data_IF_656801789202
#
_entry.id   IF_656801789202
#
_cell.length_a   1.000
_cell.length_b   1.000
_cell.length_c   1.000
_cell.angle_alpha   90.00
_cell.angle_beta   90.00
_cell.angle_gamma   90.00
#
_symmetry.space_group_name_H-M   'P 1'
#
loop_
_entity.id
_entity.type
_entity.pdbx_description
1 polymer ?
#
# COMPACT_ATOMS: atom_id res chain seq x y z
N UNK A 1 32.57 6.28 -15.74
CA UNK A 1 31.19 6.07 -16.46
C UNK A 1 30.69 7.23 -17.68
N UNK A 2 31.71 8.30 -17.63
CA UNK A 2 31.50 9.46 -19.09
C UNK A 2 32.66 8.44 -20.25
N UNK A 3 33.55 8.00 -19.82
CA UNK A 3 34.88 7.49 -20.75
C UNK A 3 34.27 6.05 -21.27
N UNK A 4 33.46 5.49 -20.74
CA UNK A 4 32.32 3.96 -22.02
C UNK A 4 31.61 4.73 -22.36
N UNK A 5 31.01 5.77 -22.69
CA UNK A 5 30.46 6.51 -23.81
C UNK A 5 31.05 7.08 -24.35
N UNK A 6 32.11 7.44 -24.70
CA UNK A 6 32.82 7.96 -25.77
C UNK A 6 33.83 6.66 -26.40
N UNK A 7 33.62 5.32 -25.81
CA UNK A 7 33.95 4.54 -26.63
C UNK A 7 33.04 3.87 -27.39
N UNK A 8 31.83 3.19 -26.89
CA UNK A 8 31.17 3.10 -27.38
C UNK A 8 29.57 4.10 -27.58
N UNK A 9 29.50 4.59 -28.91
CA UNK A 9 28.35 5.53 -28.94
C UNK A 9 27.01 4.87 -28.72
N UNK A 10 27.16 3.81 -29.04
CA UNK A 10 25.55 3.03 -29.57
C UNK A 10 25.13 3.19 -27.98
N UNK A 11 25.75 2.71 -26.80
CA UNK A 11 25.55 2.58 -25.47
C UNK A 11 24.37 3.80 -25.13
N UNK A 12 24.99 5.14 -25.58
CA UNK A 12 24.51 6.16 -25.15
C UNK A 12 23.09 6.58 -25.58
N UNK A 13 22.16 5.99 -26.72
CA UNK A 13 20.55 5.87 -27.00
C UNK A 13 20.14 5.15 -25.39
N UNK A 14 20.66 3.83 -25.08
CA UNK A 14 20.33 3.33 -24.25
C UNK A 14 20.16 4.06 -22.96
N UNK A 15 21.06 4.39 -22.32
CA UNK A 15 21.49 5.08 -21.13
C UNK A 15 20.21 6.34 -21.08
N UNK A 16 20.44 7.04 -22.41
CA UNK A 16 19.39 8.41 -22.34
C UNK A 16 18.09 8.00 -22.38
N UNK A 17 17.23 6.77 -22.82
CA UNK A 17 16.34 6.64 -22.84
C UNK A 17 16.16 5.76 -21.04
N UNK A 18 16.71 5.34 -20.58
CA UNK A 18 16.99 4.45 -19.19
C UNK A 18 16.67 5.79 -18.33
N UNK A 19 17.44 6.49 -18.71
CA UNK A 19 17.65 7.81 -17.75
C UNK A 19 16.38 8.85 -18.02
N UNK A 20 15.43 9.19 -19.23
CA UNK A 20 14.48 9.43 -19.05
C UNK A 20 13.39 9.01 -18.80
N UNK A 21 13.47 7.44 -18.70
CA UNK A 21 12.11 6.98 -18.13
C UNK A 21 12.05 6.57 -16.35
N UNK A 22 13.73 6.76 -15.73
CA UNK A 22 13.87 6.69 -14.43
C UNK A 22 13.63 7.93 -14.20
N UNK A 23 13.73 9.59 -14.62
CA UNK A 23 13.62 10.93 -14.37
C UNK A 23 11.67 11.20 -14.45
N UNK A 24 11.51 10.41 -15.57
CA UNK A 24 9.75 10.19 -15.79
C UNK A 24 9.40 10.07 -14.10
N UNK A 25 9.88 8.28 -13.86
CA UNK A 25 9.21 7.67 -12.78
C UNK A 25 9.22 8.33 -11.37
N UNK A 26 10.41 8.97 -11.26
CA UNK A 26 10.95 9.84 -10.04
C UNK A 26 10.07 10.93 -10.15
N UNK A 27 9.81 11.84 -10.70
CA UNK A 27 9.07 13.23 -11.17
C UNK A 27 7.35 13.03 -10.70
N UNK A 28 7.11 11.76 -11.50
CA UNK A 28 5.59 11.70 -11.19
C UNK A 28 5.31 11.12 -10.14
N UNK A 29 5.91 10.35 -9.47
CA UNK A 29 5.76 8.79 -8.61
C UNK A 29 6.52 9.09 -7.86
N UNK A 30 7.73 9.05 -7.26
CA UNK A 30 8.27 9.34 -6.21
C UNK A 30 9.12 10.67 -5.64
N UNK A 31 8.42 11.50 -6.45
CA UNK A 31 8.51 12.72 -5.80
C UNK A 31 7.42 13.36 -4.93
N UNK A 32 6.15 12.90 -6.21
CA UNK A 32 5.01 13.26 -5.39
C UNK A 32 4.25 12.67 -4.39
N UNK A 33 4.86 11.06 -3.87
CA UNK A 33 4.70 10.54 -2.71
C UNK A 33 5.34 11.20 -1.91
N UNK A 34 6.85 11.40 -1.47
CA UNK A 34 7.46 12.00 -0.97
C UNK A 34 7.01 13.27 -0.23
N UNK A 35 6.64 13.74 -1.38
CA UNK A 35 6.22 15.72 -0.46
C UNK A 35 4.49 14.99 0.17
N UNK A 36 4.06 14.12 -0.82
CA UNK A 36 2.67 14.12 -0.10
C UNK A 36 2.60 13.35 1.65
N UNK A 37 3.69 12.28 2.00
CA UNK A 37 4.24 12.18 2.91
C UNK A 37 4.31 12.61 3.82
N UNK A 38 5.54 13.34 3.39
CA UNK A 38 6.12 15.06 4.49
C UNK A 38 4.96 15.63 4.84
N UNK A 39 3.77 16.13 3.61
CA UNK A 39 2.53 17.32 4.07
C UNK A 39 1.72 15.93 5.08
N UNK A 40 1.33 15.59 4.90
CA UNK A 40 0.50 14.19 5.94
C UNK A 40 1.20 14.15 7.50
N UNK A 41 2.82 13.53 6.97
CA UNK A 41 3.20 14.04 8.32
C UNK A 41 3.41 15.21 9.77
N UNK A 42 3.24 16.44 8.78
CA UNK A 42 3.11 17.59 9.53
C UNK A 42 1.71 18.11 10.34
N UNK A 43 0.72 16.67 9.99
CA UNK A 43 -0.58 16.89 10.35
C UNK A 43 -1.01 16.01 11.62
N UNK A 44 -1.05 16.39 12.90
CA UNK A 44 -1.24 16.07 14.40
C UNK A 44 -1.89 14.41 14.30
N UNK A 45 -2.65 14.94 13.59
CA UNK A 45 -3.95 13.24 13.19
C UNK A 45 -3.24 12.05 12.85
N UNK A 46 -1.84 12.39 12.35
CA UNK A 46 -1.19 10.88 11.88
C UNK A 46 -1.04 10.46 13.08
N UNK A 47 -0.66 10.82 14.38
CA UNK A 47 0.00 10.39 14.90
C UNK A 47 -0.92 9.40 16.10
N UNK A 48 -2.04 9.25 15.61
CA UNK A 48 -3.25 8.46 16.09
C UNK A 48 -2.88 6.82 15.75
N UNK A 49 -3.08 6.18 16.81
CA UNK A 49 -2.69 4.76 17.15
C UNK A 49 -3.88 3.56 16.57
N UNK A 50 -3.70 3.23 15.66
CA UNK A 50 -4.61 2.10 15.09
C UNK A 50 -5.34 1.01 15.55
N UNK A 51 -6.36 0.65 15.31
CA UNK A 51 -7.09 -0.41 15.97
C UNK A 51 -7.63 -0.98 14.58
N UNK A 52 -7.23 -2.14 14.95
CA UNK A 52 -8.37 -3.43 14.38
C UNK A 52 -9.26 -4.40 14.85
N UNK A 53 -10.47 -4.02 14.37
CA UNK A 53 -11.66 -5.20 15.03
C UNK A 53 -12.59 -6.11 14.23
N UNK A 54 -12.89 -6.85 14.87
CA UNK A 54 -13.89 -7.91 14.05
C UNK A 54 -15.36 -7.26 14.19
N UNK A 55 -16.11 -6.53 13.01
CA UNK A 55 -17.61 -6.49 13.03
C UNK A 55 -17.81 -7.57 14.10
N UNK A 56 -19.02 -6.98 15.19
CA UNK A 56 -19.60 -7.48 15.52
C UNK A 56 -20.45 -8.84 15.35
N UNK A 57 -20.71 -8.41 14.10
CA UNK A 57 -21.97 -9.78 13.56
C UNK A 57 -21.46 -10.37 12.31
N UNK A 58 -20.34 -9.99 11.57
CA UNK A 58 -19.66 -10.64 10.54
C UNK A 58 -18.39 -10.86 10.70
N UNK A 59 -18.30 -12.13 10.75
CA UNK A 59 -17.09 -13.24 10.56
C UNK A 59 -16.01 -13.00 9.57
N UNK A 60 -16.39 -12.21 8.71
CA UNK A 60 -15.04 -12.05 6.93
C UNK A 60 -15.23 -10.11 6.96
N UNK A 61 -15.77 -9.62 8.39
CA UNK A 61 -15.78 -8.18 7.90
C UNK A 61 -14.73 -7.57 9.16
N UNK A 62 -13.51 -6.89 8.87
CA UNK A 62 -12.22 -6.02 9.31
C UNK A 62 -12.73 -4.75 9.30
N UNK A 63 -12.88 -4.02 10.27
CA UNK A 63 -12.88 -2.98 10.90
C UNK A 63 -11.43 -1.96 10.58
N UNK A 64 -10.82 -1.57 10.11
CA UNK A 64 -9.75 -0.38 10.12
C UNK A 64 -10.22 1.25 10.67
N UNK A 65 -9.11 1.53 11.37
CA UNK A 65 -9.23 2.85 12.05
C UNK A 65 -8.08 3.42 12.36
N UNK A 66 -7.35 4.70 12.00
CA UNK A 66 -6.65 5.31 12.61
C UNK A 66 -5.39 4.97 11.57
N UNK A 67 -3.92 4.99 11.99
CA UNK A 67 -2.74 5.64 11.09
C UNK A 67 -2.08 3.88 11.65
N UNK A 68 -1.94 3.80 9.87
CA UNK A 68 -1.05 2.37 10.14
C UNK A 68 0.23 2.86 9.39
N UNK A 69 1.35 2.76 10.08
CA UNK A 69 2.76 3.08 10.08
C UNK A 69 3.65 2.46 10.69
N UNK A 70 4.52 1.58 10.04
CA UNK A 70 5.96 1.33 10.30
C UNK A 70 6.49 2.23 11.81
N UNK A 71 6.95 1.97 12.94
CA UNK A 71 6.88 0.55 13.19
C UNK A 71 6.13 -0.56 13.98
N UNK A 72 4.87 0.22 14.13
CA UNK A 72 3.66 -0.28 14.71
C UNK A 72 2.69 -1.03 14.37
N UNK A 73 3.50 -2.07 13.03
CA UNK A 73 2.59 -2.79 11.89
C UNK A 73 2.75 -4.17 13.00
N UNK A 74 3.23 -4.87 13.90
CA UNK A 74 3.54 -5.86 14.50
C UNK A 74 2.21 -6.70 15.17
N UNK A 75 1.52 -5.57 15.26
CA UNK A 75 -0.08 -6.09 16.11
C UNK A 75 -1.01 -6.43 14.48
N UNK A 76 -0.85 -5.57 14.01
CA UNK A 76 -1.48 -5.81 12.53
C UNK A 76 -1.39 -6.80 11.83
N UNK A 77 -0.10 -7.55 11.94
CA UNK A 77 0.92 -8.70 10.90
C UNK A 77 0.18 -10.00 11.80
N UNK A 78 0.52 -10.29 13.38
CA UNK A 78 -0.33 -11.23 14.02
C UNK A 78 -2.03 -11.35 13.68
N UNK A 79 -2.62 -9.74 14.12
CA UNK A 79 -4.47 -9.88 13.80
C UNK A 79 -4.31 -10.56 12.58
N UNK A 80 -3.87 -10.21 11.01
CA UNK A 80 -4.43 -10.83 10.09
C UNK A 80 -4.03 -12.00 10.06
N UNK A 81 -2.79 -12.65 10.50
CA UNK A 81 -2.21 -14.57 10.16
C UNK A 81 -2.91 -15.04 11.14
N UNK A 82 -4.12 -14.89 12.05
CA UNK A 82 -4.70 -15.35 12.94
C UNK A 82 -6.19 -15.44 11.79
N UNK A 83 -6.38 -14.20 11.23
CA UNK A 83 -7.87 -14.31 10.50
C UNK A 83 -7.45 -15.19 8.82
N UNK A 84 -6.27 -15.54 8.59
CA UNK A 84 -6.13 -16.66 7.54
C UNK A 84 -6.48 -17.91 8.55
N UNK A 85 -6.69 -18.48 8.90
CA UNK A 85 -6.92 -19.58 9.69
C UNK A 85 -8.68 -19.74 9.60
N UNK A 86 -9.20 -18.52 9.88
CA UNK A 86 -10.58 -18.77 10.39
C UNK A 86 -11.27 -19.67 9.22
N UNK A 87 -12.03 -20.88 9.35
CA UNK A 87 -12.71 -21.02 8.30
C UNK A 87 -14.03 -20.31 7.74
N UNK A 88 -14.05 -19.58 6.49
CA UNK A 88 -14.60 -18.69 6.19
C UNK A 88 -14.68 -18.25 4.40
N UNK A 89 -15.87 -17.30 4.31
CA UNK A 89 -16.06 -17.06 2.90
C UNK A 89 -15.10 -16.13 2.28
N UNK A 90 -14.76 -15.13 1.64
CA UNK A 90 -14.17 -13.98 1.22
C UNK A 90 -14.30 -12.98 2.60
N UNK A 91 -12.99 -12.08 2.41
CA UNK A 91 -12.76 -11.24 3.74
C UNK A 91 -13.11 -9.57 2.74
N UNK A 92 -14.20 -8.83 3.87
CA UNK A 92 -14.06 -7.11 3.45
C UNK A 92 -13.30 -6.92 4.75
N UNK A 93 -12.36 -5.77 4.57
CA UNK A 93 -11.77 -4.73 5.15
C UNK A 93 -12.17 -3.29 4.67
N UNK A 94 -12.49 -2.70 5.82
CA UNK A 94 -13.29 -1.21 5.76
C UNK A 94 -12.11 -0.43 6.34
N UNK A 95 -12.14 1.08 5.51
CA UNK A 95 -10.94 1.62 5.24
C UNK A 95 -11.92 2.79 5.54
N UNK A 96 -13.11 3.04 6.09
CA UNK A 96 -13.88 4.72 6.31
C UNK A 96 -13.03 5.33 7.44
N UNK A 97 -12.67 4.85 8.49
CA UNK A 97 -11.89 5.31 9.64
C UNK A 97 -10.77 5.18 9.88
N UNK A 98 -9.64 4.95 8.62
CA UNK A 98 -8.56 5.03 8.37
C UNK A 98 -7.70 6.16 7.72
N UNK A 99 -6.84 6.95 8.74
CA UNK A 99 -6.69 8.07 8.33
C UNK A 99 -5.09 7.90 7.24
N UNK A 100 -4.54 7.00 7.33
CA UNK A 100 -2.94 6.91 6.82
C UNK A 100 -2.90 5.38 6.49
N UNK A 101 -2.20 5.27 5.93
CA UNK A 101 -1.33 4.03 5.45
C UNK A 101 0.04 4.26 4.90
N UNK A 102 1.00 3.74 5.06
CA UNK A 102 2.30 3.60 4.61
C UNK A 102 2.53 2.83 3.77
N UNK A 103 3.66 2.60 2.75
CA UNK A 103 4.38 1.72 1.73
C UNK A 103 4.13 -0.16 2.82
N UNK A 104 4.75 -0.09 4.33
CA UNK A 104 4.64 -1.06 4.44
C UNK A 104 3.70 -1.86 5.04
N UNK A 105 2.42 -0.94 5.13
CA UNK A 105 1.16 -1.61 5.29
C UNK A 105 0.80 -1.85 4.34
N UNK A 106 0.78 -1.46 2.95
CA UNK A 106 -0.02 -1.88 1.74
C UNK A 106 1.15 -3.56 1.22
N UNK A 107 2.66 -3.41 1.42
CA UNK A 107 3.08 -4.60 1.20
C UNK A 107 2.55 -5.84 2.09
N UNK A 108 2.27 -5.48 3.52
CA UNK A 108 1.16 -6.64 4.59
C UNK A 108 0.01 -6.80 3.72
N UNK A 109 -0.60 -6.01 3.08
CA UNK A 109 -1.90 -6.00 3.09
C UNK A 109 -1.94 -6.81 1.32
N UNK A 110 -1.01 -6.77 1.14
CA UNK A 110 -0.46 -7.30 -0.67
C UNK A 110 -0.39 -9.11 -0.26
N UNK A 111 0.13 -9.20 0.69
CA UNK A 111 1.10 -10.15 1.31
C UNK A 111 -0.10 -10.99 1.57
N UNK A 112 -0.92 -10.64 3.02
CA UNK A 112 -2.04 -10.82 3.10
C UNK A 112 -3.07 -11.51 2.31
N UNK A 113 -3.52 -10.54 1.20
CA UNK A 113 -4.19 -10.77 -0.11
C UNK A 113 -3.36 -12.20 -0.65
N UNK A 114 -2.24 -12.48 -0.28
CA UNK A 114 -1.60 -13.55 -1.54
C UNK A 114 -1.51 -14.87 -0.74
N UNK A 115 -1.99 -14.43 0.78
CA UNK A 115 -1.98 -15.92 1.18
C UNK A 115 -3.73 -16.18 1.25
N UNK A 116 -4.48 -15.24 1.08
CA UNK A 116 -5.99 -15.65 0.71
C UNK A 116 -6.09 -16.11 -0.19
N UNK A 117 -5.08 -15.74 -1.45
CA UNK A 117 -5.57 -16.40 -2.77
C UNK A 117 -5.14 -17.88 -3.13
N UNK A 118 -4.27 -18.26 -1.87
CA UNK A 118 -4.07 -20.02 -1.76
C UNK A 118 -4.68 -20.48 -1.44
N UNK A 119 -5.85 -19.99 -0.64
CA UNK A 119 -6.60 -20.51 -0.10
C UNK A 119 -8.17 -20.60 -0.60
N UNK A 120 -8.35 -20.27 -1.86
CA UNK A 120 -9.29 -19.57 -2.60
C UNK A 120 -10.25 -18.70 -2.14
N UNK A 121 -9.44 -17.59 -1.49
CA UNK A 121 -10.73 -16.48 -0.98
C UNK A 121 -9.81 -15.25 -1.83
N UNK A 122 -11.12 -14.21 -1.47
CA UNK A 122 -10.35 -12.58 -2.32
C UNK A 122 -10.70 -11.74 -0.85
N UNK A 123 -10.08 -10.76 -1.17
CA UNK A 123 -9.83 -9.56 -0.19
C UNK A 123 -10.55 -8.97 -0.74
N UNK A 124 -11.18 -7.85 -0.37
CA UNK A 124 -12.66 -7.12 -0.83
C UNK A 124 -11.77 -5.53 0.05
N UNK A 125 -11.88 -4.31 -1.12
CA UNK A 125 -11.28 -3.33 0.17
C UNK A 125 -12.66 -2.53 -0.44
N UNK A 126 -13.46 -2.06 0.98
CA UNK A 126 -14.72 -1.02 0.83
C UNK A 126 -14.07 0.19 1.81
N UNK A 127 -15.50 0.79 1.10
CA UNK A 127 -15.52 2.81 2.10
C UNK A 127 -14.06 3.28 2.11
N UNK A 128 -12.75 3.07 0.64
CA UNK A 128 -11.67 3.66 0.98
C UNK A 128 -11.84 5.03 0.34
N UNK A 129 -11.41 5.69 1.43
CA UNK A 129 -11.27 7.42 1.57
C UNK A 129 -10.54 8.10 0.49
N UNK A 130 -11.00 8.93 -0.19
CA UNK A 130 -10.35 9.70 -1.29
C UNK A 130 -8.67 9.56 -1.02
N UNK A 131 -7.63 10.44 0.76
CA UNK A 131 -6.74 10.03 0.66
C UNK A 131 -5.92 8.91 0.63
N UNK A 132 -6.80 7.66 1.14
CA UNK A 132 -6.07 6.35 1.16
C UNK A 132 -5.92 5.87 -0.91
N UNK A 133 -7.06 5.90 -1.56
CA UNK A 133 -7.02 5.60 -2.97
C UNK A 133 -6.24 6.65 -3.36
N UNK A 134 -5.63 7.72 -2.91
CA UNK A 134 -4.35 8.49 -3.63
C UNK A 134 -3.48 7.97 -3.61
N UNK A 135 -2.60 7.45 -1.83
CA UNK A 135 -1.48 6.74 -1.37
C UNK A 135 -1.25 5.71 -2.60
N UNK A 136 -2.20 4.43 -2.58
CA UNK A 136 -2.83 3.32 -3.40
C UNK A 136 -2.20 3.76 -4.50
N UNK A 137 -2.92 5.07 -5.70
CA UNK A 137 -2.15 5.10 -6.93
C UNK A 137 -1.23 5.49 -6.85
N UNK A 138 -0.07 6.43 -6.05
CA UNK A 138 0.63 6.17 -6.10
C UNK A 138 2.27 5.41 -6.00
N UNK A 139 1.26 4.36 -5.19
CA UNK A 139 2.40 3.13 -5.11
C UNK A 139 1.95 2.31 -6.22
N UNK A 140 1.50 2.39 -6.97
CA UNK A 140 1.00 1.35 -8.30
C UNK A 140 0.45 0.38 -7.94
N UNK A 141 -0.36 0.09 -6.84
CA UNK A 141 -1.25 -0.81 -5.84
C UNK A 141 -2.08 -0.93 -6.17
N UNK A 142 -3.26 0.23 -6.67
CA UNK A 142 -4.83 0.11 -6.85
C UNK A 142 -5.41 -0.93 -7.62
N UNK A 143 -4.69 -1.22 -8.70
CA UNK A 143 -4.92 -2.24 -9.86
C UNK A 143 -5.03 -3.88 -9.01
N UNK A 144 -4.24 -3.93 -8.01
CA UNK A 144 -4.10 -5.11 -7.36
C UNK A 144 -5.17 -5.42 -6.39
N UNK A 145 -5.85 -5.14 -5.88
CA UNK A 145 -7.10 -5.21 -4.98
C UNK A 145 -8.18 -5.03 -6.00
N UNK A 146 -9.30 -5.28 -5.41
CA UNK A 146 -10.56 -6.21 -5.30
C UNK A 146 -11.21 -4.66 -4.58
N UNK A 147 -11.68 -3.37 -5.05
CA UNK A 147 -12.36 -1.98 -4.63
C UNK A 147 -13.69 -2.14 -4.49
N UNK A 148 -14.46 -1.96 -3.44
CA UNK A 148 -16.21 -1.75 -3.76
C UNK A 148 -16.50 -0.59 -3.24
#
# INVERSE_FOLDING_TARGET
WLWRIKQEPTLWKRYFFDGLTFTYILLTKVLPLSVYDRVLQRYSFINKSYTLSRANNLKNHIELSGTFKHPKLKQAKIFLSNILDTHGSNIMMDFSEVMYIDAAFIGTLLLFQNELKKKGKSLFLINLPKRIKRIMILNMVQSRFKIK
#
